data_IF_617588196585
#
_entry.id   IF_617588196585
#
_cell.length_a   1.000
_cell.length_b   1.000
_cell.length_c   1.000
_cell.angle_alpha   90.00
_cell.angle_beta   90.00
_cell.angle_gamma   90.00
#
_symmetry.space_group_name_H-M   'P 1'
#
loop_
_entity.id
_entity.type
_entity.pdbx_description
1 polymer ?
#
# COMPACT_ATOMS: atom_id res chain seq x y z
N UNK A 1 24.13 30.52 -5.36
CA UNK A 1 24.34 29.54 -3.90
C UNK A 1 24.43 29.42 -2.54
N UNK A 2 23.86 29.25 -1.72
CA UNK A 2 24.11 29.67 -0.37
C UNK A 2 23.67 28.69 0.37
N UNK A 3 23.72 28.24 1.69
CA UNK A 3 22.68 27.86 2.92
C UNK A 3 21.72 28.42 3.60
N UNK A 4 20.93 27.63 4.09
CA UNK A 4 19.81 28.34 4.63
C UNK A 4 19.48 27.57 5.86
N UNK A 5 19.47 28.05 7.16
CA UNK A 5 19.45 26.98 8.00
C UNK A 5 17.68 27.22 8.41
N UNK A 6 17.37 25.93 8.52
CA UNK A 6 15.43 25.98 8.66
C UNK A 6 15.51 24.89 9.79
N UNK A 7 14.27 24.86 10.36
CA UNK A 7 13.72 23.51 11.51
C UNK A 7 13.14 22.19 10.49
N UNK A 8 12.82 22.78 9.39
CA UNK A 8 11.92 21.62 8.65
C UNK A 8 12.31 21.66 6.83
N UNK A 9 12.69 20.64 6.17
CA UNK A 9 12.63 20.56 4.92
C UNK A 9 11.43 19.95 4.27
N UNK A 10 10.77 20.79 3.29
CA UNK A 10 9.89 19.74 2.40
C UNK A 10 10.25 19.68 1.26
N UNK A 11 10.34 17.99 0.96
CA UNK A 11 10.40 17.64 -0.86
C UNK A 11 9.29 17.84 -1.58
N UNK A 12 9.42 18.68 -2.24
CA UNK A 12 8.07 18.82 -3.47
C UNK A 12 8.53 19.35 -4.48
N UNK A 13 9.77 18.19 -5.04
CA UNK A 13 10.29 18.79 -6.05
C UNK A 13 9.91 17.98 -7.39
N UNK A 14 8.71 17.94 -7.39
CA UNK A 14 7.58 17.25 -8.69
C UNK A 14 8.60 16.21 -9.72
N UNK A 15 9.07 16.72 -10.65
CA UNK A 15 10.06 15.58 -11.53
C UNK A 15 11.25 15.22 -10.92
N UNK A 16 11.57 15.73 -10.07
CA UNK A 16 13.05 15.77 -9.33
C UNK A 16 12.94 15.24 -7.74
N UNK A 17 11.54 14.50 -7.28
CA UNK A 17 11.36 14.30 -5.85
C UNK A 17 12.50 13.09 -5.47
N UNK A 18 12.60 11.86 -6.51
CA UNK A 18 13.78 11.23 -5.87
C UNK A 18 14.81 11.85 -6.09
N UNK A 19 15.47 12.57 -7.05
CA UNK A 19 16.82 13.02 -6.53
C UNK A 19 17.05 14.08 -5.29
N UNK A 20 15.50 14.97 -5.01
CA UNK A 20 16.24 15.77 -3.74
C UNK A 20 15.95 14.36 -2.95
N UNK A 21 14.96 13.18 -2.72
CA UNK A 21 14.99 12.43 -1.51
C UNK A 21 16.62 11.52 -1.40
N UNK A 22 16.96 11.30 -2.81
CA UNK A 22 18.71 10.94 -2.86
C UNK A 22 20.02 12.07 -2.38
N UNK A 23 19.65 13.43 -2.00
CA UNK A 23 20.38 13.94 -1.34
C UNK A 23 20.32 13.79 0.03
N UNK A 24 19.32 12.85 0.87
CA UNK A 24 19.17 12.98 2.33
C UNK A 24 19.42 11.38 2.23
N UNK A 25 19.61 10.46 1.33
CA UNK A 25 19.71 9.56 1.12
C UNK A 25 18.39 8.54 1.77
N UNK A 26 17.53 8.69 0.80
CA UNK A 26 16.25 8.14 0.39
C UNK A 26 15.97 7.93 -0.81
N UNK A 27 15.45 6.85 -1.47
CA UNK A 27 14.73 6.03 -2.87
C UNK A 27 13.55 6.68 -2.14
N UNK A 28 12.94 7.90 -2.97
CA UNK A 28 11.25 7.65 -2.83
C UNK A 28 10.10 6.76 -4.42
N UNK A 29 9.73 6.21 -3.64
CA UNK A 29 8.81 5.45 -5.03
C UNK A 29 7.94 6.00 -6.13
N UNK A 30 9.35 7.10 -6.64
CA UNK A 30 8.54 7.90 -7.91
C UNK A 30 8.59 7.98 -9.00
N UNK A 31 7.87 7.65 -10.33
CA UNK A 31 8.51 7.67 -11.25
C UNK A 31 7.57 8.44 -12.41
N UNK A 32 8.56 9.43 -13.33
CA UNK A 32 7.99 10.31 -14.33
C UNK A 32 7.59 9.41 -15.44
N UNK A 33 6.23 9.14 -15.98
CA UNK A 33 6.20 9.42 -17.74
C UNK A 33 5.96 9.96 -18.38
N UNK A 34 5.89 9.92 -19.54
CA UNK A 34 5.45 10.83 -20.67
C UNK A 34 4.03 10.55 -21.03
N UNK A 35 3.38 11.98 -21.35
CA UNK A 35 1.99 11.68 -21.29
C UNK A 35 1.66 12.70 -22.15
N UNK A 36 0.55 12.44 -22.92
CA UNK A 36 -0.14 13.00 -24.05
C UNK A 36 -1.25 13.51 -24.29
N UNK A 37 -1.56 14.86 -24.72
CA UNK A 37 -2.91 15.53 -25.01
C UNK A 37 -2.85 16.25 -26.29
N UNK A 38 -3.86 16.04 -27.00
CA UNK A 38 -3.96 17.07 -28.21
C UNK A 38 -4.99 18.19 -27.73
N UNK A 39 -5.39 19.51 -28.27
CA UNK A 39 -5.95 20.04 -28.57
C UNK A 39 -6.78 20.82 -29.95
N UNK A 40 -7.85 20.73 -30.08
CA UNK A 40 -8.49 20.91 -31.25
C UNK A 40 -8.51 22.25 -31.76
N UNK A 41 -8.84 22.59 -32.77
CA UNK A 41 -9.19 23.76 -33.01
C UNK A 41 -10.63 24.45 -32.92
N UNK A 42 -11.55 25.04 -33.28
CA UNK A 42 -12.96 25.78 -32.89
C UNK A 42 -13.38 24.65 -33.22
N UNK A 43 -14.90 24.59 -32.20
CA UNK A 43 -16.00 23.23 -32.74
C UNK A 43 -16.98 24.19 -32.78
N UNK A 44 -17.47 24.20 -33.56
CA UNK A 44 -18.55 25.07 -33.83
C UNK A 44 -20.19 25.18 -32.39
N UNK A 45 -20.24 23.64 -32.12
CA UNK A 45 -20.69 23.22 -31.81
C UNK A 45 -20.71 23.22 -29.96
N UNK A 46 -19.33 23.29 -29.76
CA UNK A 46 -18.29 23.68 -27.98
C UNK A 46 -19.20 25.34 -28.11
N UNK A 47 -19.01 26.23 -29.75
CA UNK A 47 -19.39 27.68 -29.36
C UNK A 47 -20.06 27.77 -29.13
N UNK A 48 -21.91 27.42 -30.01
CA UNK A 48 -22.87 27.42 -29.86
C UNK A 48 -24.03 27.17 -28.28
N UNK A 49 -22.66 26.10 -27.90
CA UNK A 49 -23.51 25.61 -26.86
C UNK A 49 -23.03 26.39 -25.42
N UNK A 50 -21.84 27.09 -25.22
CA UNK A 50 -21.52 28.20 -24.55
C UNK A 50 -22.25 29.07 -24.86
N UNK A 51 -22.74 29.82 -25.93
CA UNK A 51 -23.69 31.06 -26.32
C UNK A 51 -24.79 30.83 -25.85
N UNK A 52 -25.57 29.41 -25.70
CA UNK A 52 -26.85 29.29 -25.42
C UNK A 52 -27.22 29.53 -23.87
N UNK A 53 -26.12 28.60 -23.19
CA UNK A 53 -25.90 28.18 -21.59
C UNK A 53 -25.19 28.98 -21.16
N UNK A 54 -24.93 29.70 -21.65
CA UNK A 54 -23.57 30.62 -20.89
C UNK A 54 -22.61 29.71 -19.95
N UNK A 55 -22.38 28.73 -20.09
CA UNK A 55 -21.56 27.28 -19.58
C UNK A 55 -20.33 26.86 -20.10
N UNK A 56 -19.62 26.54 -19.80
CA UNK A 56 -18.59 25.49 -20.35
C UNK A 56 -19.32 23.79 -20.65
N UNK A 57 -18.49 22.76 -21.26
CA UNK A 57 -18.91 21.59 -21.28
C UNK A 57 -18.10 21.28 -20.33
N UNK A 58 -18.70 20.18 -19.56
CA UNK A 58 -18.50 19.60 -18.19
C UNK A 58 -16.85 18.81 -18.83
N UNK A 59 -16.10 18.36 -18.07
CA UNK A 59 -15.23 17.59 -17.95
C UNK A 59 -15.75 15.90 -18.34
N UNK A 60 -15.38 15.15 -19.07
CA UNK A 60 -15.85 13.83 -20.15
C UNK A 60 -14.07 12.85 -19.67
N UNK A 61 -14.69 11.86 -18.81
CA UNK A 61 -13.50 10.53 -18.43
C UNK A 61 -14.50 9.53 -19.29
N UNK A 62 -13.66 8.96 -20.35
CA UNK A 62 -14.13 7.77 -21.34
C UNK A 62 -13.34 6.56 -21.15
N UNK A 63 -14.03 5.67 -20.48
CA UNK A 63 -13.56 4.28 -19.76
C UNK A 63 -13.27 3.20 -20.84
N UNK A 64 -13.95 3.80 -22.39
CA UNK A 64 -14.10 2.65 -22.74
C UNK A 64 -12.40 3.30 -24.29
N UNK A 65 -12.42 4.70 -23.87
CA UNK A 65 -11.40 5.13 -24.62
C UNK A 65 -10.21 5.60 -24.29
N UNK A 66 -10.44 4.39 -22.91
CA UNK A 66 -9.31 5.10 -21.67
C UNK A 66 -8.36 6.60 -21.85
N UNK A 67 -9.43 7.96 -21.82
CA UNK A 67 -9.19 8.94 -22.29
C UNK A 67 -10.13 10.38 -21.44
N UNK A 68 -9.87 11.07 -21.42
CA UNK A 68 -10.90 12.04 -20.71
C UNK A 68 -10.47 13.55 -21.84
N UNK A 69 -11.79 14.23 -21.73
CA UNK A 69 -11.93 15.48 -22.81
C UNK A 69 -12.46 16.19 -21.12
N UNK A 70 -11.68 17.55 -21.70
CA UNK A 70 -12.27 18.94 -21.65
C UNK A 70 -12.66 19.77 -22.57
N UNK A 71 -13.30 21.05 -21.59
CA UNK A 71 -13.49 22.24 -22.80
C UNK A 71 -12.05 22.95 -22.64
N UNK A 72 -10.99 23.34 -23.89
CA UNK A 72 -9.98 24.69 -23.86
C UNK A 72 -10.69 25.20 -24.83
N UNK A 73 -10.80 27.10 -24.38
CA UNK A 73 -11.92 27.88 -25.31
C UNK A 73 -12.54 27.45 -25.84
N UNK A 74 -12.64 27.39 -27.27
CA UNK A 74 -13.60 27.12 -28.15
C UNK A 74 -13.33 25.94 -28.82
N UNK A 75 -12.24 25.00 -28.12
CA UNK A 75 -11.98 23.49 -28.36
C UNK A 75 -12.18 22.92 -27.60
N UNK A 76 -11.59 21.36 -27.92
CA UNK A 76 -11.35 20.60 -26.38
C UNK A 76 -10.29 20.27 -26.54
N UNK A 77 -9.70 19.41 -25.29
CA UNK A 77 -8.66 19.06 -24.87
C UNK A 77 -9.74 17.43 -24.91
N UNK A 78 -8.14 16.57 -25.73
CA UNK A 78 -8.70 15.22 -25.63
C UNK A 78 -7.04 14.58 -24.84
N UNK A 79 -6.90 13.95 -23.72
CA UNK A 79 -5.64 12.85 -23.37
C UNK A 79 -6.15 11.95 -23.02
N UNK A 80 -5.05 11.35 -23.06
CA UNK A 80 -5.28 9.65 -23.34
C UNK A 80 -4.22 8.69 -22.08
N UNK A 81 -4.81 7.81 -21.86
CA UNK A 81 -3.51 6.73 -20.55
C UNK A 81 -2.95 5.79 -21.37
N UNK A 82 -2.28 5.51 -22.31
CA UNK A 82 -2.07 4.70 -23.75
C UNK A 82 -1.38 3.67 -22.50
N UNK A 83 -1.91 2.25 -23.08
CA UNK A 83 -1.07 1.03 -23.22
C UNK A 83 0.46 0.94 -23.40
N UNK A 84 0.54 1.61 -24.34
CA UNK A 84 2.20 1.38 -24.57
C UNK A 84 3.07 2.79 -24.21
N UNK A 85 2.59 2.69 -22.86
CA UNK A 85 2.96 4.02 -21.79
C UNK A 85 4.74 3.84 -22.24
N UNK A 86 5.21 4.93 -21.89
CA UNK A 86 6.57 5.46 -22.05
C UNK A 86 6.93 5.91 -20.76
N UNK A 87 8.17 5.44 -19.47
CA UNK A 87 8.64 5.91 -18.84
C UNK A 87 9.72 6.84 -18.66
N UNK A 88 9.62 8.64 -19.02
CA UNK A 88 10.53 9.42 -18.74
C UNK A 88 11.88 9.62 -17.71
N UNK A 89 13.07 9.38 -17.96
CA UNK A 89 14.23 9.25 -17.07
C UNK A 89 13.75 8.47 -16.18
N UNK A 90 14.13 7.08 -16.34
CA UNK A 90 13.63 5.88 -15.20
C UNK A 90 14.45 6.01 -14.16
N UNK A 91 16.21 6.29 -14.68
CA UNK A 91 17.17 6.29 -13.67
C UNK A 91 17.27 7.44 -12.86
N UNK A 92 17.61 8.47 -13.97
CA UNK A 92 17.86 9.96 -13.51
C UNK A 92 16.86 10.77 -14.28
N UNK A 93 16.50 11.87 -12.87
CA UNK A 93 16.17 13.11 -13.94
C UNK A 93 16.80 14.22 -14.05
N UNK A 94 17.05 14.97 -15.23
CA UNK A 94 18.28 15.64 -15.54
C UNK A 94 17.90 17.16 -14.90
N UNK A 95 18.83 17.60 -14.07
CA UNK A 95 18.61 19.25 -13.32
C UNK A 95 18.40 20.25 -14.06
N UNK A 96 19.01 19.69 -15.95
CA UNK A 96 18.68 20.95 -17.10
C UNK A 96 17.55 20.22 -17.79
N UNK A 97 16.64 19.65 -17.25
CA UNK A 97 15.31 19.84 -17.92
C UNK A 97 14.82 21.08 -17.29
N UNK A 98 13.79 21.56 -18.16
CA UNK A 98 13.13 23.13 -17.71
C UNK A 98 12.49 23.69 -18.89
N UNK A 99 11.19 24.11 -19.06
CA UNK A 99 10.59 24.66 -19.63
C UNK A 99 10.36 24.29 -21.03
N UNK A 100 10.66 23.01 -21.24
CA UNK A 100 10.65 21.98 -22.53
C UNK A 100 9.74 21.31 -22.64
N UNK A 101 9.15 20.61 -23.99
CA UNK A 101 8.06 20.04 -23.89
C UNK A 101 9.07 18.54 -24.42
N UNK A 102 8.39 17.42 -24.59
CA UNK A 102 9.09 16.32 -25.35
C UNK A 102 8.35 16.21 -26.96
N UNK A 103 9.08 15.62 -27.47
CA UNK A 103 8.22 15.30 -28.88
C UNK A 103 6.98 14.55 -28.72
N UNK A 104 6.14 14.90 -29.58
CA UNK A 104 5.20 14.18 -29.39
C UNK A 104 5.31 12.77 -30.82
N UNK A 105 4.39 12.06 -29.93
CA UNK A 105 4.14 10.57 -30.95
C UNK A 105 2.83 9.95 -30.73
N UNK A 106 2.41 10.75 -31.78
CA UNK A 106 0.53 10.33 -31.86
C UNK A 106 0.68 8.58 -32.52
N UNK A 107 1.28 8.04 -33.12
CA UNK A 107 1.39 6.82 -32.80
C UNK A 107 0.71 5.90 -31.60
N UNK A 108 1.65 6.20 -30.77
CA UNK A 108 1.33 6.18 -29.44
C UNK A 108 0.06 5.73 -28.71
N UNK A 109 -1.05 6.85 -28.85
CA UNK A 109 -2.46 7.03 -28.76
C UNK A 109 -3.45 6.87 -29.96
N UNK A 110 -3.16 6.72 -30.89
CA UNK A 110 -3.90 6.30 -31.96
C UNK A 110 -4.97 4.90 -31.22
N UNK A 111 -4.85 4.40 -30.98
CA UNK A 111 -5.73 3.45 -30.43
C UNK A 111 -6.83 3.78 -29.34
N UNK A 112 -6.73 4.69 -28.38
CA UNK A 112 -7.16 4.98 -27.65
C UNK A 112 -8.10 6.40 -28.41
N UNK A 113 -7.65 7.27 -29.16
CA UNK A 113 -7.87 8.06 -30.51
C UNK A 113 -8.88 7.45 -31.20
N UNK A 114 -8.68 6.24 -31.74
CA UNK A 114 -10.05 5.89 -32.77
C UNK A 114 -10.97 5.39 -32.12
N UNK A 115 -11.33 5.14 -31.14
CA UNK A 115 -11.80 4.84 -29.94
C UNK A 115 -12.79 5.61 -29.28
N UNK A 116 -12.24 7.05 -28.97
CA UNK A 116 -12.94 8.28 -28.78
C UNK A 116 -13.42 8.73 -29.64
N UNK A 117 -13.47 8.94 -31.30
CA UNK A 117 -13.71 9.17 -32.47
C UNK A 117 -15.02 8.64 -32.85
N UNK A 118 -15.05 7.18 -32.13
CA UNK A 118 -16.67 6.47 -32.11
C UNK A 118 -17.24 7.09 -31.70
N UNK A 119 -17.11 7.13 -30.18
CA UNK A 119 -17.85 7.56 -29.15
C UNK A 119 -17.89 9.27 -29.25
N UNK A 120 -17.24 9.97 -29.70
CA UNK A 120 -17.48 11.47 -30.05
C UNK A 120 -16.94 11.87 -31.52
N UNK A 121 -17.79 11.63 -32.54
CA UNK A 121 -17.73 11.58 -33.79
C UNK A 121 -17.30 12.94 -34.82
N UNK A 122 -18.01 14.19 -34.00
CA UNK A 122 -17.95 15.47 -34.20
C UNK A 122 -16.01 15.48 -33.87
N UNK A 123 -15.48 15.18 -33.22
CA UNK A 123 -13.57 15.36 -33.03
C UNK A 123 -12.71 14.85 -34.14
N UNK A 124 -13.49 13.83 -34.82
CA UNK A 124 -12.36 13.19 -35.95
C UNK A 124 -12.59 13.86 -36.95
N UNK A 125 -13.14 15.19 -37.65
CA UNK A 125 -13.25 15.65 -38.48
C UNK A 125 -12.53 17.36 -37.83
N UNK A 126 -11.95 17.58 -36.64
CA UNK A 126 -11.50 18.64 -36.44
C UNK A 126 -10.22 18.54 -35.99
N UNK A 127 -9.61 19.84 -36.60
CA UNK A 127 -8.43 20.12 -37.03
C UNK A 127 -7.61 20.00 -35.53
N UNK A 128 -5.98 19.35 -35.32
CA UNK A 128 -5.35 19.85 -34.17
C UNK A 128 -4.83 20.83 -34.22
N UNK A 129 -4.94 21.99 -33.47
CA UNK A 129 -4.34 22.92 -32.89
C UNK A 129 -2.50 22.63 -32.52
N UNK A 130 -2.80 21.94 -31.67
CA UNK A 130 -1.56 21.17 -31.04
C UNK A 130 -1.65 19.87 -30.11
N UNK A 131 -0.39 19.39 -30.29
CA UNK A 131 -0.07 18.29 -29.43
C UNK A 131 0.97 18.27 -28.50
N UNK A 132 0.37 18.54 -27.24
CA UNK A 132 1.41 18.54 -25.58
C UNK A 132 2.16 16.80 -25.69
N UNK A 133 2.81 17.19 -25.37
CA UNK A 133 3.61 15.72 -24.98
C UNK A 133 4.47 16.19 -23.46
N UNK A 134 4.81 15.70 -22.48
CA UNK A 134 5.36 16.75 -21.15
C UNK A 134 5.29 15.39 -20.02
N UNK A 135 6.49 15.23 -19.22
CA UNK A 135 6.58 14.27 -18.36
C UNK A 135 5.61 14.95 -16.59
N UNK A 136 5.25 13.28 -16.27
CA UNK A 136 4.77 14.61 -15.20
C UNK A 136 4.54 12.74 -13.89
N UNK A 137 4.54 12.74 -12.74
CA UNK A 137 5.21 12.08 -11.76
C UNK A 137 3.99 11.28 -11.46
N UNK A 138 4.21 9.70 -10.93
CA UNK A 138 3.33 8.61 -10.03
C UNK A 138 4.14 7.95 -9.36
N UNK A 139 3.53 7.81 -8.00
CA UNK A 139 3.55 6.78 -7.11
C UNK A 139 3.29 5.59 -7.55
N UNK A 140 3.22 4.13 -7.48
CA UNK A 140 3.21 2.87 -7.56
C UNK A 140 1.87 2.37 -8.04
N UNK A 141 0.79 3.01 -6.70
CA UNK A 141 -0.43 3.00 -6.59
C UNK A 141 -1.15 4.03 -7.10
N UNK A 142 -0.44 5.16 -7.24
CA UNK A 142 -1.38 6.42 -8.65
C UNK A 142 -1.54 7.62 -7.13
N UNK A 143 -1.28 7.10 -5.88
CA UNK A 143 -1.47 8.75 -4.84
C UNK A 143 -0.64 8.98 -4.63
N UNK A 144 -0.49 10.50 -4.32
CA UNK A 144 0.71 11.05 -3.59
C UNK A 144 1.49 10.53 -2.36
N UNK A 145 2.87 11.05 -2.01
CA UNK A 145 3.76 10.87 -1.30
C UNK A 145 3.32 11.88 -0.61
N UNK A 146 2.99 12.10 1.11
CA UNK A 146 2.46 12.98 1.97
C UNK A 146 2.98 12.63 3.12
N UNK A 147 3.69 13.54 3.74
CA UNK A 147 4.02 13.17 5.11
C UNK A 147 5.38 13.09 5.35
N UNK A 148 5.91 12.80 6.86
CA UNK A 148 6.96 13.01 7.87
C UNK A 148 8.11 11.47 7.26
N UNK A 149 9.33 11.86 6.84
CA UNK A 149 10.19 10.03 6.20
C UNK A 149 10.62 9.97 7.03
N UNK A 150 10.56 8.27 7.53
CA UNK A 150 10.91 7.17 8.57
C UNK A 150 12.48 7.67 8.57
N UNK A 151 13.03 8.42 9.90
CA UNK A 151 14.38 7.72 9.81
C UNK A 151 15.25 9.57 9.28
N UNK A 152 14.29 10.48 9.27
CA UNK A 152 14.90 11.83 8.81
C UNK A 152 14.00 12.70 9.44
N UNK A 153 14.44 13.12 10.52
CA UNK A 153 13.75 14.12 11.26
C UNK A 153 13.72 15.43 10.80
N UNK A 154 12.78 15.71 10.65
CA UNK A 154 12.35 17.23 10.17
C UNK A 154 12.85 17.42 8.60
N UNK A 155 12.70 16.01 7.74
CA UNK A 155 12.18 15.63 6.24
C UNK A 155 10.94 15.56 5.83
N UNK A 156 9.81 16.09 5.23
CA UNK A 156 8.75 15.58 4.31
C UNK A 156 8.72 15.75 3.51
N UNK A 157 7.53 14.86 3.27
CA UNK A 157 7.23 14.32 1.39
C UNK A 157 6.05 15.09 1.24
N UNK A 158 6.28 15.66 0.45
CA UNK A 158 5.18 16.56 -0.65
C UNK A 158 5.02 15.97 -2.40
N UNK A 159 4.94 14.87 -2.61
CA UNK A 159 5.32 14.56 -3.67
C UNK A 159 4.50 13.41 -4.64
N UNK A 160 5.03 13.11 -6.10
CA UNK A 160 3.71 12.09 -6.22
C UNK A 160 2.31 12.49 -6.69
N UNK A 161 1.96 14.10 -6.65
CA UNK A 161 0.79 14.61 -6.64
C UNK A 161 0.82 14.78 -8.41
N UNK A 162 0.22 13.35 -8.35
CA UNK A 162 -0.25 13.70 -10.08
C UNK A 162 -1.11 14.06 -10.09
N UNK A 163 -2.45 14.73 -9.63
CA UNK A 163 -3.39 15.51 -10.13
C UNK A 163 -3.20 16.98 -9.71
N UNK A 164 -2.40 17.74 -9.28
CA UNK A 164 -1.59 18.61 -8.61
C UNK A 164 -2.48 19.97 -8.52
N UNK A 165 -3.30 20.25 -9.61
CA UNK A 165 -4.31 21.27 -9.66
C UNK A 165 -5.45 20.63 -8.76
N UNK A 166 -6.06 19.48 -8.53
CA UNK A 166 -6.78 19.18 -7.93
C UNK A 166 -6.75 18.87 -6.26
N UNK A 167 -5.53 18.01 -6.34
CA UNK A 167 -5.28 17.27 -4.88
C UNK A 167 -4.01 18.57 -3.84
N UNK A 168 -3.48 19.16 -5.12
CA UNK A 168 -2.07 20.46 -4.08
C UNK A 168 -2.59 20.98 -2.86
N UNK A 169 -4.09 21.58 -3.28
CA UNK A 169 -4.26 22.16 -1.76
C UNK A 169 -4.41 21.31 -0.96
N UNK A 170 -5.11 19.98 -0.93
CA UNK A 170 -5.24 19.55 0.01
C UNK A 170 -4.20 18.93 0.29
N UNK A 171 -3.17 18.67 0.09
CA UNK A 171 -1.62 17.41 -0.04
C UNK A 171 -1.44 19.15 1.24
N UNK A 172 -1.53 20.24 0.67
CA UNK A 172 -0.50 21.38 1.42
C UNK A 172 -1.17 21.73 2.76
N UNK A 173 -2.71 21.73 2.88
CA UNK A 173 -3.29 21.77 4.08
C UNK A 173 -2.79 20.14 4.97
N UNK A 174 -2.49 19.05 4.61
CA UNK A 174 -2.50 17.83 5.01
C UNK A 174 -1.17 18.46 5.82
N UNK A 175 -0.44 18.61 4.99
CA UNK A 175 1.07 18.87 5.30
C UNK A 175 1.25 19.82 6.53
N UNK A 176 0.81 20.94 6.55
CA UNK A 176 0.51 22.03 7.09
C UNK A 176 0.31 21.90 8.58
N UNK A 177 -0.89 21.28 8.79
CA UNK A 177 -1.15 20.63 9.94
C UNK A 177 -0.68 19.73 10.73
N UNK A 178 -0.08 18.91 9.52
CA UNK A 178 0.89 17.48 10.51
C UNK A 178 2.12 18.31 11.09
N UNK A 179 2.73 19.17 10.22
CA UNK A 179 3.97 19.57 10.44
C UNK A 179 3.47 21.09 11.60
N UNK A 180 2.95 21.65 11.81
CA UNK A 180 2.31 22.17 12.79
C UNK A 180 1.43 21.60 13.98
N UNK A 181 0.44 20.81 13.96
CA UNK A 181 0.11 20.13 15.16
C UNK A 181 0.12 19.04 15.24
N UNK A 182 1.49 17.97 14.47
CA UNK A 182 1.12 16.27 14.45
C UNK A 182 0.96 15.73 14.42
N UNK A 183 -0.32 16.15 13.43
CA UNK A 183 -1.45 15.34 13.15
C UNK A 183 -1.87 16.01 11.41
N UNK A 184 -2.31 15.35 10.38
CA UNK A 184 -2.86 15.87 9.43
C UNK A 184 -4.23 16.62 9.38
N UNK A 185 -5.08 16.13 10.59
CA UNK A 185 -6.43 16.88 10.87
C UNK A 185 -7.61 15.69 10.62
N UNK A 186 -7.30 14.87 9.24
CA UNK A 186 -7.81 14.20 8.81
C UNK A 186 -7.52 12.85 7.98
N UNK A 187 -7.98 11.70 7.53
CA UNK A 187 -8.09 10.77 7.29
C UNK A 187 -6.64 10.59 6.17
N UNK A 188 -5.30 10.25 5.47
CA UNK A 188 -4.58 10.56 4.97
C UNK A 188 -3.98 9.01 4.82
N UNK A 189 -4.39 8.16 5.11
CA UNK A 189 -3.45 6.84 4.87
C UNK A 189 -2.82 6.55 3.38
N UNK A 190 -3.63 6.66 2.84
CA UNK A 190 -3.68 6.36 0.86
C UNK A 190 -2.84 7.12 0.49
N UNK A 191 -1.90 8.15 1.21
CA UNK A 191 -1.29 9.20 0.72
C UNK A 191 0.34 9.07 1.77
N UNK A 192 0.08 8.44 2.85
CA UNK A 192 1.30 8.42 3.06
C UNK A 192 2.30 7.98 2.97
N UNK A 193 3.65 8.59 2.80
CA UNK A 193 4.95 7.79 2.06
C UNK A 193 5.18 6.76 2.99
N UNK A 194 5.23 6.39 3.95
CA UNK A 194 5.01 5.45 5.01
C UNK A 194 4.59 4.24 4.91
N UNK A 195 3.53 3.98 3.45
CA UNK A 195 3.05 2.82 3.45
C UNK A 195 3.97 2.69 2.18
N UNK A 196 4.58 3.03 1.70
CA UNK A 196 5.88 2.29 1.09
C UNK A 196 7.34 1.84 1.92
N UNK A 197 7.64 1.10 1.73
CA UNK A 197 9.28 0.49 2.79
C UNK A 197 10.11 0.37 1.99
N UNK A 198 11.57 -0.06 2.28
CA UNK A 198 12.59 -0.50 1.30
C UNK A 198 12.06 -1.73 0.33
N UNK A 199 11.16 -2.04 0.87
CA UNK A 199 10.50 -2.95 -0.56
C UNK A 199 10.01 -3.12 -1.95
N UNK A 200 10.24 -1.24 -1.93
CA UNK A 200 9.33 -0.64 -2.80
C UNK A 200 10.23 0.12 -4.13
N UNK A 201 11.32 -1.23 -4.37
CA UNK A 201 12.77 -0.73 -5.22
C UNK A 201 12.10 -0.22 -6.28
N UNK A 202 12.99 0.67 -6.77
CA UNK A 202 13.10 1.33 -8.43
C UNK A 202 12.43 0.64 -9.40
N UNK A 203 13.14 -0.78 -9.29
CA UNK A 203 12.26 -1.80 -10.12
C UNK A 203 10.99 -1.91 -9.79
N UNK A 204 10.68 -2.34 -8.88
CA UNK A 204 9.19 -2.41 -8.50
C UNK A 204 8.69 -1.20 -8.39
N UNK A 205 8.84 -0.09 -8.07
CA UNK A 205 8.28 1.65 -9.00
C UNK A 205 8.15 1.60 -10.43
N UNK A 206 8.98 1.10 -11.27
CA UNK A 206 8.91 1.63 -12.49
C UNK A 206 7.90 0.13 -13.30
N UNK A 207 7.87 -1.09 -12.61
CA UNK A 207 6.79 -2.03 -12.90
C UNK A 207 5.49 -1.44 -12.62
N UNK A 208 5.35 -0.83 -11.87
CA UNK A 208 3.68 -0.82 -10.89
C UNK A 208 3.43 0.77 -11.31
N UNK A 209 3.88 1.61 -11.43
CA UNK A 209 3.66 2.78 -12.02
C UNK A 209 3.48 2.57 -13.93
N UNK A 210 3.83 1.60 -14.32
CA UNK A 210 3.86 1.70 -15.87
C UNK A 210 2.56 0.94 -15.78
N UNK A 211 2.32 -0.09 -15.16
CA UNK A 211 0.87 -0.82 -14.58
C UNK A 211 -0.56 -0.08 -14.26
N UNK A 212 0.25 1.17 -13.38
CA UNK A 212 -1.23 1.81 -13.14
C UNK A 212 -1.32 3.06 -14.30
N UNK A 213 -0.35 3.66 -14.86
CA UNK A 213 -0.60 4.67 -15.60
C UNK A 213 -1.01 3.64 -16.98
N UNK A 214 -0.67 2.69 -17.18
CA UNK A 214 -1.85 1.97 -18.54
C UNK A 214 -3.01 1.90 -18.36
N UNK A 215 -3.58 1.77 -17.32
CA UNK A 215 -4.77 1.30 -16.51
C UNK A 215 -5.79 2.42 -15.29
N UNK A 216 -4.92 3.85 -15.92
CA UNK A 216 -5.50 4.58 -15.06
C UNK A 216 -7.10 4.82 -15.17
N UNK A 217 -7.58 4.68 -16.71
CA UNK A 217 -8.94 4.77 -16.83
C UNK A 217 -9.68 3.57 -17.08
N UNK A 218 -8.66 2.09 -16.90
CA UNK A 218 -9.46 0.61 -17.59
C UNK A 218 -10.18 0.80 -16.43
N UNK A 219 -11.39 -0.22 -16.84
CA UNK A 219 -12.29 -0.57 -15.59
C UNK A 219 -11.66 -1.49 -14.98
N UNK A 220 -12.08 -1.41 -13.50
CA UNK A 220 -11.42 -2.18 -11.96
C UNK A 220 -12.36 -3.08 -11.60
N UNK A 221 -12.26 -3.87 -11.50
CA UNK A 221 -13.35 -4.79 -10.67
C UNK A 221 -12.74 -4.84 -9.35
N UNK A 222 -13.83 -5.34 -8.11
CA UNK A 222 -13.32 -5.76 -6.94
C UNK A 222 -12.51 -6.89 -6.64
N UNK A 223 -11.56 -6.38 -6.17
CA UNK A 223 -10.67 -7.60 -5.56
C UNK A 223 -9.85 -7.97 -6.83
N UNK A 224 -9.70 -7.55 -8.14
CA UNK A 224 -8.32 -7.46 -9.23
C UNK A 224 -7.45 -7.12 -8.65
N UNK A 225 -6.56 -7.96 -8.43
CA UNK A 225 -4.97 -8.32 -8.13
C UNK A 225 -4.23 -8.05 -9.44
N UNK A 226 -3.40 -6.90 -10.11
CA UNK A 226 -2.42 -6.53 -10.77
C UNK A 226 -1.35 -7.40 -10.80
N UNK A 227 -0.79 -7.74 -11.94
CA UNK A 227 0.62 -9.05 -12.18
C UNK A 227 1.73 -7.87 -12.10
N UNK A 228 1.53 -6.85 -12.71
CA UNK A 228 2.93 -6.08 -12.36
C UNK A 228 4.21 -6.13 -11.10
N UNK A 229 5.47 -6.78 -11.20
CA UNK A 229 6.32 -6.89 -10.15
C UNK A 229 6.05 -7.75 -9.01
N UNK A 230 5.52 -8.83 -9.43
CA UNK A 230 4.93 -9.88 -8.80
C UNK A 230 5.59 -11.55 -9.39
N UNK A 231 6.00 -12.36 -8.03
CA UNK A 231 6.16 -11.69 -7.07
C UNK A 231 7.66 -11.46 -6.60
N UNK A 232 7.07 -10.67 -5.46
CA UNK A 232 8.26 -9.51 -5.06
C UNK A 232 8.53 -10.29 -4.10
N UNK A 233 7.98 -10.48 -2.64
CA UNK A 233 8.31 -10.91 -1.44
C UNK A 233 7.43 -12.51 -1.34
N UNK A 234 7.86 -13.20 -0.83
CA UNK A 234 7.87 -14.45 -0.72
C UNK A 234 7.74 -15.28 -0.06
N UNK A 235 6.69 -16.21 1.24
CA UNK A 235 7.50 -16.82 2.21
C UNK A 235 7.96 -18.11 2.07
N UNK A 236 8.82 -18.72 2.89
CA UNK A 236 9.28 -20.06 2.67
C UNK A 236 7.72 -21.21 2.47
N UNK A 237 6.73 -20.96 2.57
CA UNK A 237 5.30 -21.61 2.29
C UNK A 237 4.90 -21.28 1.07
N UNK A 238 5.42 -20.75 0.41
CA UNK A 238 4.80 -20.07 -1.17
C UNK A 238 4.62 -21.41 -2.19
N UNK A 239 5.75 -21.61 -2.91
CA UNK A 239 5.83 -22.38 -3.87
C UNK A 239 4.90 -24.07 -3.25
N UNK A 240 4.49 -24.34 -2.05
CA UNK A 240 3.79 -25.36 -1.38
C UNK A 240 2.41 -25.09 -1.30
N UNK A 241 2.04 -23.75 -1.49
CA UNK A 241 0.68 -22.91 -1.42
C UNK A 241 0.54 -22.91 -2.53
N UNK A 242 1.48 -22.59 -3.78
CA UNK A 242 0.85 -22.74 -5.24
C UNK A 242 0.37 -23.95 -5.66
N UNK A 243 1.39 -24.97 -5.22
CA UNK A 243 1.41 -26.52 -5.20
C UNK A 243 -0.04 -27.16 -4.71
N UNK A 244 -0.89 -26.36 -4.23
CA UNK A 244 -1.96 -26.57 -3.45
C UNK A 244 -3.28 -25.88 -4.35
N UNK A 245 -2.81 -25.08 -5.18
CA UNK A 245 -4.00 -24.33 -5.80
C UNK A 245 -4.13 -23.14 -5.42
N UNK A 246 -2.95 -22.50 -4.55
CA UNK A 246 -3.52 -21.16 -3.96
C UNK A 246 -3.16 -20.07 -5.10
N UNK A 247 -4.26 -18.90 -4.99
CA UNK A 247 -4.83 -17.91 -5.80
C UNK A 247 -4.09 -17.08 -4.81
N UNK A 248 -3.10 -16.50 -5.23
CA UNK A 248 -2.26 -15.36 -4.57
C UNK A 248 -2.27 -13.97 -4.69
N UNK A 249 -2.63 -12.92 -3.61
CA UNK A 249 -2.80 -11.53 -3.50
C UNK A 249 -1.50 -10.56 -2.98
N UNK A 250 -1.39 -9.64 -3.44
CA UNK A 250 -0.08 -8.90 -3.34
C UNK A 250 -0.70 -7.75 -2.02
N UNK A 251 0.04 -7.96 -0.36
CA UNK A 251 -0.02 -7.46 0.23
C UNK A 251 1.52 -6.66 0.86
N UNK A 252 1.02 -5.25 -0.19
CA UNK A 252 2.14 -4.30 0.15
C UNK A 252 3.20 -5.16 -0.37
N UNK A 253 3.60 -5.94 -1.19
CA UNK A 253 4.69 -6.66 -1.89
C UNK A 253 5.07 -7.58 -1.24
N UNK A 254 4.46 -8.17 -0.55
CA UNK A 254 4.27 -9.90 -0.05
C UNK A 254 3.17 -10.66 -1.03
N UNK A 255 3.38 -11.58 -1.27
CA UNK A 255 1.85 -12.60 -1.92
C UNK A 255 1.81 -13.02 -0.54
N UNK A 256 0.39 -13.39 -0.49
CA UNK A 256 -0.53 -13.68 0.84
C UNK A 256 -1.30 -14.52 -0.15
N UNK A 257 -2.03 -15.71 0.24
CA UNK A 257 -3.13 -16.77 -0.22
C UNK A 257 -4.06 -16.17 -0.08
N UNK A 258 -5.32 -15.83 -1.03
CA UNK A 258 -6.88 -15.45 -0.95
C UNK A 258 -7.33 -16.14 -0.96
N UNK A 259 -7.39 -17.40 -1.91
CA UNK A 259 -8.21 -18.44 -1.63
C UNK A 259 -7.51 -19.91 -2.22
N UNK A 260 -7.78 -21.08 -2.13
CA UNK A 260 -7.28 -22.23 -2.60
C UNK A 260 -8.27 -22.88 -3.90
N UNK A 261 -7.98 -22.94 -4.81
CA UNK A 261 -8.72 -23.54 -5.76
C UNK A 261 -9.07 -24.92 -6.01
N UNK A 262 -9.78 -25.65 -6.42
CA UNK A 262 -10.62 -27.03 -5.82
C UNK A 262 -9.68 -27.74 -6.90
N UNK A 263 -9.27 -28.77 -6.46
CA UNK A 263 -8.43 -29.96 -7.60
C UNK A 263 -9.27 -30.28 -8.84
N UNK A 264 -8.43 -30.14 -9.93
CA UNK A 264 -8.83 -29.68 -11.38
C UNK A 264 -8.70 -28.36 -12.13
N UNK A 265 -9.10 -27.25 -11.46
CA UNK A 265 -9.65 -26.17 -11.38
C UNK A 265 -8.77 -25.38 -11.97
N UNK A 266 -8.59 -24.70 -12.82
CA UNK A 266 -7.13 -23.22 -12.83
C UNK A 266 -6.78 -22.38 -11.50
N UNK A 267 -6.14 -22.11 -10.63
CA UNK A 267 -5.75 -21.33 -9.77
C UNK A 267 -5.95 -20.10 -10.29
N UNK A 268 -7.17 -19.67 -10.51
CA UNK A 268 -7.06 -17.96 -11.17
C UNK A 268 -7.92 -17.22 -10.65
N UNK A 269 -8.13 -15.87 -10.48
CA UNK A 269 -9.40 -15.22 -10.88
C UNK A 269 -9.94 -14.84 -11.77
N UNK A 270 -11.50 -15.04 -11.86
CA UNK A 270 -11.88 -14.25 -12.90
C UNK A 270 -12.58 -13.24 -12.03
N UNK A 271 -12.64 -11.69 -12.45
CA UNK A 271 -12.64 -10.76 -11.48
C UNK A 271 -14.44 -10.58 -12.44
N UNK A 272 -14.93 -9.93 -11.58
CA UNK A 272 -16.42 -9.59 -11.78
C UNK A 272 -16.62 -8.54 -10.96
N UNK A 273 -18.30 -7.86 -11.19
CA UNK A 273 -19.22 -6.80 -10.58
C UNK A 273 -20.23 -7.82 -9.98
N UNK A 274 -20.04 -9.31 -10.01
CA UNK A 274 -21.14 -9.78 -9.13
C UNK A 274 -20.12 -10.90 -8.42
N UNK A 275 -20.99 -11.81 -7.81
CA UNK A 275 -19.70 -13.10 -6.88
C UNK A 275 -19.06 -13.85 -8.30
N UNK A 276 -17.50 -13.99 -8.07
CA UNK A 276 -16.50 -14.89 -8.79
C UNK A 276 -16.65 -15.85 -8.49
N UNK A 277 -15.51 -16.74 -9.22
CA UNK A 277 -15.54 -17.90 -9.06
C UNK A 277 -14.96 -18.44 -7.77
N UNK A 278 -14.05 -17.69 -7.03
CA UNK A 278 -13.67 -17.71 -5.93
C UNK A 278 -14.96 -17.79 -4.43
N UNK A 279 -16.05 -17.68 -4.45
CA UNK A 279 -16.97 -17.71 -3.45
C UNK A 279 -17.15 -19.19 -3.22
N UNK A 280 -17.44 -20.10 -4.13
CA UNK A 280 -17.45 -21.09 -4.03
C UNK A 280 -16.58 -21.89 -3.00
N UNK A 281 -15.01 -21.81 -3.22
CA UNK A 281 -13.64 -22.71 -2.40
C UNK A 281 -14.00 -21.70 -0.85
N UNK A 282 -13.85 -20.42 -1.11
CA UNK A 282 -13.76 -20.00 0.23
C UNK A 282 -15.42 -20.04 1.28
N UNK A 283 -16.15 -20.10 0.54
CA UNK A 283 -17.53 -20.92 1.20
C UNK A 283 -17.06 -22.15 2.31
N UNK A 284 -16.69 -22.79 0.91
CA UNK A 284 -15.80 -24.49 1.73
C UNK A 284 -14.96 -24.29 2.74
N UNK A 285 -13.83 -23.74 2.82
CA UNK A 285 -12.85 -22.88 3.66
C UNK A 285 -13.15 -22.64 4.95
N UNK A 286 -14.28 -21.49 4.80
CA UNK A 286 -14.96 -21.49 5.75
C UNK A 286 -15.83 -22.17 6.92
N UNK A 287 -16.33 -23.35 6.00
CA UNK A 287 -17.14 -23.71 6.82
C UNK A 287 -16.35 -25.03 7.26
N UNK A 288 -14.85 -25.09 6.62
CA UNK A 288 -13.81 -26.02 6.95
C UNK A 288 -13.27 -25.73 8.92
N UNK A 289 -12.86 -24.53 8.91
CA UNK A 289 -12.69 -23.34 9.54
C UNK A 289 -13.84 -23.85 11.14
N UNK A 290 -15.38 -23.99 10.84
CA UNK A 290 -16.41 -23.45 11.53
C UNK A 290 -16.46 -24.87 12.49
N UNK A 291 -16.58 -26.26 11.14
CA UNK A 291 -16.49 -27.43 11.50
C UNK A 291 -15.69 -28.57 11.84
N UNK A 292 -14.35 -28.32 11.54
CA UNK A 292 -12.92 -28.56 11.99
C UNK A 292 -11.66 -28.00 12.12
N UNK A 293 -10.98 -27.95 11.57
CA UNK A 293 -10.16 -26.83 11.84
C UNK A 293 -9.14 -26.28 10.10
N UNK A 294 -8.88 -25.04 10.17
CA UNK A 294 -8.24 -24.47 9.42
C UNK A 294 -6.88 -24.16 9.43
N UNK A 295 -5.92 -24.08 8.66
CA UNK A 295 -4.56 -23.58 8.87
C UNK A 295 -4.58 -22.35 8.02
N UNK A 296 -3.56 -21.22 8.47
CA UNK A 296 -3.87 -20.27 7.57
C UNK A 296 -2.22 -19.47 7.94
N UNK A 297 -1.86 -19.04 6.53
CA UNK A 297 -0.26 -18.33 6.58
C UNK A 297 -0.35 -16.69 6.90
N UNK A 298 0.21 -16.33 8.40
CA UNK A 298 -0.18 -15.12 8.76
C UNK A 298 1.20 -14.04 8.69
N UNK A 299 2.06 -14.91 7.96
CA UNK A 299 3.47 -14.56 7.58
C UNK A 299 3.46 -12.78 7.43
N UNK A 300 2.07 -12.18 6.88
CA UNK A 300 2.33 -10.92 6.66
C UNK A 300 2.28 -9.62 7.67
N UNK A 301 1.86 -10.82 8.51
CA UNK A 301 1.81 -9.67 10.28
C UNK A 301 3.00 -8.46 10.32
N UNK A 302 2.98 -7.48 10.87
CA UNK A 302 4.14 -6.76 10.84
C UNK A 302 4.64 -7.32 12.56
N UNK A 303 5.72 -7.70 12.87
CA UNK A 303 6.28 -8.47 14.19
C UNK A 303 7.58 -7.48 14.58
N UNK A 304 7.56 -7.28 16.14
CA UNK A 304 8.02 -6.91 16.70
C UNK A 304 8.97 -7.31 17.88
N UNK A 305 10.02 -7.13 18.53
CA UNK A 305 10.97 -7.36 19.19
C UNK A 305 10.99 -6.11 19.89
N UNK A 306 10.63 -5.93 21.00
CA UNK A 306 11.27 -4.86 22.12
C UNK A 306 12.13 -5.25 23.54
N UNK A 307 12.68 -4.44 23.61
CA UNK A 307 14.07 -5.21 24.18
C UNK A 307 14.50 -3.92 25.01
N UNK A 308 15.24 -4.25 26.41
CA UNK A 308 15.71 -3.72 27.50
C UNK A 308 15.12 -3.26 28.88
N UNK A 309 15.60 -3.08 30.00
CA UNK A 309 15.05 -2.50 31.06
C UNK A 309 13.84 -1.29 30.97
N UNK A 310 14.02 -0.69 29.80
CA UNK A 310 12.67 0.55 29.90
C UNK A 310 11.60 -0.24 29.23
N UNK A 311 11.50 -1.30 28.51
CA UNK A 311 10.56 -1.73 27.65
C UNK A 311 9.17 -1.59 28.18
N UNK A 312 8.74 -1.82 29.21
CA UNK A 312 7.36 -2.02 29.52
C UNK A 312 6.94 -0.64 30.51
N UNK A 313 7.85 0.33 30.59
CA UNK A 313 7.59 1.78 30.70
C UNK A 313 7.58 2.53 29.68
N UNK A 314 8.02 2.08 28.71
CA UNK A 314 7.87 2.62 27.71
C UNK A 314 6.59 2.15 26.78
N UNK A 315 6.42 0.77 26.69
CA UNK A 315 5.33 0.27 26.30
C UNK A 315 3.70 0.72 27.18
N UNK A 316 3.92 1.16 28.74
CA UNK A 316 2.86 1.97 28.96
C UNK A 316 2.66 2.90 28.58
N UNK A 317 3.75 3.93 28.18
CA UNK A 317 3.22 5.16 27.76
C UNK A 317 2.62 5.18 26.52
N UNK A 318 2.91 3.89 25.39
CA UNK A 318 2.91 4.58 24.31
C UNK A 318 1.29 3.50 23.86
N UNK A 319 0.86 2.71 24.61
CA UNK A 319 -0.38 2.12 24.61
C UNK A 319 -1.22 2.13 25.17
N UNK A 320 -2.51 1.88 25.24
CA UNK A 320 -3.72 2.77 26.00
C UNK A 320 -4.20 1.68 26.86
N UNK A 321 -3.69 0.50 27.02
CA UNK A 321 -3.88 -1.06 28.14
C UNK A 321 -2.85 -1.19 28.58
N UNK A 322 -2.80 -1.48 30.20
CA UNK A 322 -1.90 -2.34 30.50
C UNK A 322 -1.21 -3.46 30.36
N UNK A 323 0.12 -3.77 30.31
CA UNK A 323 1.17 -4.75 30.14
C UNK A 323 0.82 -6.32 30.62
N UNK A 324 0.67 -7.23 29.60
CA UNK A 324 0.57 -8.42 30.33
C UNK A 324 1.54 -8.98 31.17
N UNK A 325 1.24 -10.11 32.00
CA UNK A 325 2.21 -10.49 32.32
C UNK A 325 2.78 -11.42 32.06
N UNK A 326 4.25 -12.13 32.49
CA UNK A 326 4.94 -13.34 31.81
C UNK A 326 3.82 -13.99 31.23
N UNK A 327 4.22 -14.87 30.40
CA UNK A 327 3.51 -15.85 29.94
C UNK A 327 2.11 -15.44 29.29
N UNK A 328 1.17 -14.25 29.07
CA UNK A 328 0.17 -14.01 28.76
C UNK A 328 0.08 -12.60 27.46
N UNK A 329 -0.57 -12.55 26.62
CA UNK A 329 -0.95 -11.65 25.58
C UNK A 329 -1.90 -10.64 26.41
N UNK A 330 -1.84 -9.14 25.10
CA UNK A 330 -3.06 -8.70 25.77
C UNK A 330 -2.62 -7.61 23.78
N UNK A 331 -4.19 -7.66 23.82
CA UNK A 331 -4.85 -6.47 23.28
C UNK A 331 -4.74 -5.47 23.58
N UNK A 332 -4.08 -4.25 22.69
CA UNK A 332 -4.26 -2.89 23.08
C UNK A 332 -3.50 -2.12 21.28
N UNK A 333 -4.71 -0.76 21.45
CA UNK A 333 -4.82 0.39 20.72
C UNK A 333 -3.19 0.96 21.24
N UNK A 334 -2.85 1.65 20.13
CA UNK A 334 -1.79 2.53 20.29
C UNK A 334 -2.40 3.97 19.82
N UNK A 335 -2.24 5.44 20.23
CA UNK A 335 -3.62 6.43 19.93
C UNK A 335 -2.35 7.23 19.92
N UNK A 336 -2.61 8.57 18.75
CA UNK A 336 -1.88 9.73 19.04
C UNK A 336 -2.33 10.90 20.41
N UNK A 337 -1.93 11.92 20.39
CA UNK A 337 -2.41 13.02 21.39
C UNK A 337 -3.73 13.11 21.15
N UNK A 338 -4.83 13.36 19.50
CA UNK A 338 -5.46 13.50 19.89
C UNK A 338 -6.62 12.58 19.34
N UNK A 339 -6.31 11.16 20.25
CA UNK A 339 -7.25 10.13 20.92
C UNK A 339 -7.07 9.19 18.91
N UNK A 340 -6.56 9.98 18.19
CA UNK A 340 -6.94 8.50 17.19
C UNK A 340 -6.18 7.54 16.98
N UNK A 341 -6.25 6.63 16.65
CA UNK A 341 -5.86 4.98 16.47
C UNK A 341 -3.96 5.25 15.47
N UNK A 342 -3.21 5.04 15.85
CA UNK A 342 -1.54 5.06 15.06
C UNK A 342 -1.92 3.01 14.68
N UNK A 343 -2.03 2.41 15.99
CA UNK A 343 -2.35 1.07 15.45
C UNK A 343 -2.75 0.51 16.77
N UNK A 344 -3.45 -1.21 16.33
CA UNK A 344 -4.04 -2.26 17.66
C UNK A 344 -2.64 -3.46 17.07
N UNK A 345 -2.49 -3.53 18.28
CA UNK A 345 -1.42 -4.38 18.65
C UNK A 345 -1.59 -5.83 19.72
N UNK A 346 -1.55 -6.88 19.30
CA UNK A 346 -1.32 -7.87 20.28
C UNK A 346 0.39 -7.72 21.05
N UNK A 347 0.14 -7.95 22.44
CA UNK A 347 1.45 -7.84 22.84
C UNK A 347 1.15 -8.95 23.82
N UNK A 348 2.79 -9.39 23.93
CA UNK A 348 2.98 -10.98 25.02
C UNK A 348 4.44 -10.26 25.60
N UNK A 349 4.36 -10.38 26.84
CA UNK A 349 5.51 -10.20 27.38
C UNK A 349 5.99 -11.98 27.92
N UNK A 350 7.64 -12.04 27.01
CA UNK A 350 8.00 -13.18 27.40
C UNK A 350 8.60 -13.60 28.27
N UNK A 351 9.71 -12.46 28.71
CA UNK A 351 10.37 -12.47 29.91
C UNK A 351 10.08 -10.84 30.37
N UNK A 352 11.27 -10.85 31.85
CA UNK A 352 11.11 -9.55 32.05
C UNK A 352 12.41 -8.68 30.78
N UNK A 353 11.52 -7.56 30.86
CA UNK A 353 12.42 -6.83 29.23
C UNK A 353 12.47 -6.82 27.77
N UNK A 354 11.44 -8.05 27.84
CA UNK A 354 11.26 -9.04 26.81
C UNK A 354 10.06 -8.88 26.41
N UNK A 355 9.56 -8.22 25.08
CA UNK A 355 8.12 -7.85 24.59
C UNK A 355 7.97 -8.64 23.14
N UNK A 356 7.34 -9.76 23.01
CA UNK A 356 6.52 -9.86 20.95
C UNK A 356 5.33 -8.73 21.06
N UNK A 357 5.80 -8.43 20.13
CA UNK A 357 4.40 -7.29 19.01
C UNK A 357 3.86 -7.80 17.75
N UNK A 358 2.42 -7.88 18.07
CA UNK A 358 2.10 -8.03 16.51
C UNK A 358 1.36 -6.85 16.39
N UNK A 359 1.47 -6.78 14.44
CA UNK A 359 -0.14 -5.50 14.19
C UNK A 359 -0.46 -5.67 12.43
N UNK A 360 -1.06 -5.26 12.17
CA UNK A 360 -1.33 -4.73 10.73
C UNK A 360 -0.06 -4.54 9.77
N UNK A 361 0.36 -5.68 8.79
CA UNK A 361 1.20 -5.61 7.80
C UNK A 361 2.21 -4.00 7.20
N UNK A 362 1.14 -3.93 6.64
CA UNK A 362 0.85 -2.73 5.92
C UNK A 362 1.87 -1.19 6.95
N UNK A 363 1.05 -1.55 8.02
CA UNK A 363 1.79 -0.13 8.66
C UNK A 363 3.12 -0.50 9.28
N UNK A 364 3.83 -1.71 9.04
CA UNK A 364 5.02 -1.71 9.86
C UNK A 364 5.82 -0.60 9.74
N UNK A 365 6.17 0.17 8.63
CA UNK A 365 7.10 1.68 8.06
C UNK A 365 6.62 2.76 8.98
N UNK A 366 4.87 2.83 8.75
CA UNK A 366 4.32 3.83 9.63
C UNK A 366 4.50 3.79 11.50
N UNK A 367 4.19 2.60 11.67
CA UNK A 367 4.31 2.10 12.88
C UNK A 367 5.60 2.40 13.43
N UNK A 368 7.21 1.89 12.91
CA UNK A 368 8.41 2.20 12.81
C UNK A 368 8.46 3.71 12.84
N UNK A 369 8.16 4.56 12.16
CA UNK A 369 8.22 6.13 12.23
C UNK A 369 8.00 6.59 13.32
N UNK A 370 6.32 6.02 14.14
CA UNK A 370 5.94 6.34 15.10
C UNK A 370 6.77 6.02 16.72
N UNK A 371 7.48 4.90 16.60
CA UNK A 371 7.77 4.29 17.47
C UNK A 371 9.55 4.87 17.79
N UNK A 372 10.00 5.01 16.66
CA UNK A 372 11.52 5.59 16.46
C UNK A 372 11.39 7.02 17.28
N UNK A 373 10.40 8.20 17.06
CA UNK A 373 10.15 8.99 17.05
C UNK A 373 10.03 9.05 18.47
N UNK A 374 9.34 7.84 19.47
CA UNK A 374 9.34 7.89 20.73
C UNK A 374 9.80 7.47 21.76
N UNK A 375 11.40 6.59 21.17
CA UNK A 375 12.30 5.90 21.77
C UNK A 375 12.83 6.73 22.76
N UNK A 376 12.77 6.08 24.02
CA UNK A 376 14.01 6.82 25.12
C UNK A 376 15.49 6.82 24.25
N UNK A 377 15.96 8.33 24.48
CA UNK A 377 17.57 8.49 24.18
C UNK A 377 18.79 8.33 24.97
N UNK A 378 18.52 7.32 25.94
CA UNK A 378 19.28 7.03 26.83
C UNK A 378 19.57 5.17 26.94
N UNK A 379 19.34 4.83 25.36
CA UNK A 379 19.22 3.10 25.17
C UNK A 379 18.38 2.38 26.10
N UNK A 380 17.47 2.72 27.29
CA UNK A 380 17.16 1.82 27.83
C UNK A 380 16.36 0.92 27.35
N UNK A 381 15.53 1.63 26.13
CA UNK A 381 14.91 0.39 24.93
C UNK A 381 14.97 0.47 23.88
N UNK A 382 15.03 -0.59 23.23
CA UNK A 382 15.67 -0.96 21.46
C UNK A 382 14.37 -1.97 20.67
N UNK A 383 14.05 -1.32 19.96
CA UNK A 383 12.58 -1.74 18.95
C UNK A 383 13.43 -2.35 17.77
N UNK A 384 13.01 -3.66 17.10
CA UNK A 384 13.49 -3.91 15.96
C UNK A 384 11.99 -4.83 15.05
N UNK A 385 11.96 -4.40 14.19
CA UNK A 385 10.91 -4.47 13.28
C UNK A 385 11.54 -6.65 12.76
N UNK A 386 10.44 -7.18 13.34
CA UNK A 386 11.45 -8.52 12.22
C UNK A 386 11.57 -8.95 11.24
N UNK A 387 10.19 -8.65 10.69
CA UNK A 387 9.83 -9.15 9.36
C UNK A 387 9.99 -10.29 8.92
N UNK A 388 10.59 -10.99 8.00
CA UNK A 388 10.55 -12.13 7.41
C UNK A 388 11.59 -13.05 8.64
N UNK A 389 11.91 -13.05 9.32
CA UNK A 389 12.74 -13.47 10.20
C UNK A 389 11.93 -14.46 11.33
N UNK A 390 10.50 -13.91 11.38
CA UNK A 390 9.26 -14.44 11.70
C UNK A 390 8.42 -14.89 10.74
N UNK A 391 7.98 -16.17 10.62
CA UNK A 391 7.06 -16.99 9.98
C UNK A 391 5.64 -17.36 10.86
N UNK A 392 4.45 -16.65 10.60
CA UNK A 392 3.52 -17.08 11.40
C UNK A 392 2.32 -18.02 10.53
N UNK A 393 2.04 -19.04 11.11
CA UNK A 393 0.91 -19.69 10.84
C UNK A 393 0.00 -19.40 11.91
N UNK A 394 -1.56 -19.58 11.30
CA UNK A 394 -3.31 -19.65 12.46
C UNK A 394 -4.03 -20.81 12.24
N UNK A 395 -3.69 -21.32 13.17
CA UNK A 395 -4.73 -23.03 13.42
C UNK A 395 -6.05 -22.28 13.77
N UNK A 396 -6.89 -22.60 13.54
CA UNK A 396 -8.72 -22.45 13.91
C UNK A 396 -9.55 -22.90 13.84
N UNK A 397 -10.71 -23.08 14.42
CA UNK A 397 -11.63 -23.68 14.70
C UNK A 397 -11.52 -25.30 16.11
N UNK A 398 -12.39 -25.51 15.85
CA UNK A 398 -13.10 -26.79 17.20
C UNK A 398 -11.83 -28.01 17.07
N UNK A 399 -11.37 -28.11 16.49
CA UNK A 399 -10.22 -29.07 15.95
C UNK A 399 -8.65 -29.11 16.70
N UNK A 400 -8.73 -27.51 16.53
CA UNK A 400 -7.48 -26.54 16.27
C UNK A 400 -6.82 -27.32 17.24
N UNK A 401 -6.88 -28.09 18.51
CA UNK A 401 -6.35 -28.19 20.00
C UNK A 401 -6.04 -29.65 19.52
N UNK A 402 -6.88 -30.36 18.71
CA UNK A 402 -6.25 -31.81 18.86
C UNK A 402 -5.11 -32.00 17.59
N UNK A 403 -5.22 -30.60 16.47
CA UNK A 403 -4.42 -30.39 15.61
C UNK A 403 -2.90 -30.45 16.26
N UNK A 404 -3.16 -29.55 17.17
CA UNK A 404 -2.02 -28.87 18.10
C UNK A 404 -0.93 -29.73 18.75
N UNK A 405 -1.67 -30.65 19.56
CA UNK A 405 -1.22 -31.44 20.32
C UNK A 405 -0.70 -33.13 19.79
N UNK A 406 -1.36 -33.00 18.44
CA UNK A 406 -0.16 -33.78 17.44
C UNK A 406 1.01 -33.70 17.04
N UNK A 407 1.28 -32.29 17.29
CA UNK A 407 2.70 -31.70 16.78
C UNK A 407 3.53 -31.44 18.09
N UNK A 408 3.24 -31.84 18.96
CA UNK A 408 3.93 -31.03 20.07
C UNK A 408 3.47 -32.26 21.65
N UNK A 409 4.92 -32.51 22.10
CA UNK A 409 4.51 -33.08 23.49
C UNK A 409 4.14 -32.32 24.99
N UNK A 410 4.55 -31.10 24.50
CA UNK A 410 3.76 -30.12 25.88
C UNK A 410 2.15 -30.13 25.40
N UNK A 411 1.93 -29.69 26.97
CA UNK A 411 0.18 -29.97 27.22
C UNK A 411 -0.57 -28.58 26.50
N UNK A 412 -1.24 -28.56 25.74
CA UNK A 412 -1.93 -27.59 25.00
C UNK A 412 -3.29 -27.79 25.38
N UNK A 413 -4.19 -28.53 26.55
CA UNK A 413 -5.35 -28.30 27.24
C UNK A 413 -5.44 -26.73 27.62
N UNK A 414 -7.04 -26.81 27.94
CA UNK A 414 -7.02 -25.24 28.48
C UNK A 414 -6.38 -25.04 29.90
N UNK A 415 -5.88 -26.49 30.49
CA UNK A 415 -5.32 -25.73 32.26
C UNK A 415 -3.97 -25.53 31.58
N UNK A 416 -3.30 -26.05 30.51
CA UNK A 416 -2.09 -25.48 30.20
C UNK A 416 -1.86 -24.59 29.56
N UNK A 417 -2.26 -24.29 28.72
CA UNK A 417 -2.50 -23.50 27.80
C UNK A 417 -3.83 -22.71 27.73
N UNK A 418 -3.76 -21.51 28.12
CA UNK A 418 -5.53 -20.42 28.54
C UNK A 418 -5.32 -19.76 27.23
N UNK A 419 -6.83 -19.34 27.05
CA UNK A 419 -7.08 -18.28 26.31
C UNK A 419 -6.15 -16.86 26.64
N UNK A 420 -5.29 -16.24 25.43
CA UNK A 420 -4.72 -15.35 25.89
C UNK A 420 -3.17 -15.86 26.60
N UNK A 421 -3.02 -16.97 26.30
CA UNK A 421 -1.82 -17.24 27.28
C UNK A 421 -0.59 -17.24 25.54
N UNK A 422 0.87 -16.89 26.42
CA UNK A 422 1.93 -16.94 25.03
C UNK A 422 2.79 -17.94 25.63
N UNK A 423 3.21 -18.99 25.07
CA UNK A 423 4.36 -20.06 25.15
C UNK A 423 5.10 -19.91 24.17
N UNK A 424 6.43 -20.09 24.55
CA UNK A 424 7.44 -20.67 23.63
C UNK A 424 7.52 -22.27 23.89
N UNK A 425 7.56 -22.97 22.97
CA UNK A 425 7.31 -24.83 22.98
C UNK A 425 7.86 -25.18 21.79
N UNK A 426 8.71 -26.68 21.37
CA UNK A 426 8.71 -27.22 20.51
C UNK A 426 7.22 -27.67 19.44
N UNK A 427 7.66 -27.22 18.20
CA UNK A 427 6.56 -27.36 17.07
C UNK A 427 6.97 -28.37 16.02
N UNK A 428 6.80 -29.49 16.35
CA UNK A 428 7.63 -30.72 15.52
C UNK A 428 8.87 -30.85 16.09
N UNK A 429 9.70 -30.23 15.11
CA UNK A 429 10.76 -29.70 15.35
C UNK A 429 11.64 -28.73 15.28
N UNK A 430 11.09 -27.96 15.93
CA UNK A 430 11.62 -26.61 15.79
C UNK A 430 11.03 -25.98 17.05
N UNK A 431 11.83 -24.76 17.04
CA UNK A 431 11.48 -23.69 18.47
C UNK A 431 10.04 -23.04 18.12
N UNK A 432 8.86 -22.66 18.73
CA UNK A 432 8.30 -21.79 18.65
C UNK A 432 7.48 -20.95 19.32
N UNK A 433 7.32 -19.83 19.05
CA UNK A 433 6.20 -19.14 19.95
C UNK A 433 5.04 -18.92 19.52
N UNK A 434 4.09 -19.26 20.39
CA UNK A 434 2.54 -19.64 20.34
C UNK A 434 1.57 -18.85 21.31
N UNK A 435 0.53 -18.32 20.56
CA UNK A 435 -0.44 -16.51 21.30
C UNK A 435 -1.75 -18.44 20.89
N UNK A 436 -2.16 -17.97 22.16
CA UNK A 436 -3.68 -19.19 22.26
C UNK A 436 -4.66 -17.51 21.72
N UNK A 437 -5.23 -17.42 20.74
CA UNK A 437 -5.89 -16.05 19.93
C UNK A 437 -5.55 -16.81 18.77
N UNK A 438 -6.68 -16.13 17.82
CA UNK A 438 -6.93 -16.09 16.77
C UNK A 438 -8.01 -15.06 16.25
N UNK A 439 -7.85 -13.98 15.09
CA UNK A 439 -8.43 -13.01 14.68
C UNK A 439 -9.94 -13.37 14.25
N UNK A 440 -10.25 -14.96 13.69
CA UNK A 440 -11.74 -15.02 14.13
C UNK A 440 -12.48 -15.30 15.11
N UNK A 441 -11.84 -15.36 16.51
CA UNK A 441 -12.67 -15.75 17.99
C UNK A 441 -12.91 -17.07 17.41
N UNK A 442 -12.31 -17.95 16.91
CA UNK A 442 -12.66 -19.27 16.55
C UNK A 442 -11.67 -19.91 17.53
N UNK A 443 -11.45 -21.12 18.30
CA UNK A 443 -10.34 -21.98 19.45
C UNK A 443 -9.49 -22.07 17.72
N UNK A 444 -8.37 -21.93 18.63
CA UNK A 444 -7.07 -21.61 17.86
C UNK A 444 -5.75 -21.10 18.58
N UNK A 445 -4.69 -20.50 17.52
CA UNK A 445 -3.85 -20.72 17.97
C UNK A 445 -2.33 -19.93 16.84
N UNK A 446 -2.33 -18.73 16.99
CA UNK A 446 -1.20 -17.91 16.03
C UNK A 446 0.73 -18.81 16.19
N UNK A 447 1.15 -19.52 15.41
CA UNK A 447 2.21 -19.86 15.55
C UNK A 447 3.58 -19.35 14.83
N UNK A 448 4.24 -18.32 15.72
CA UNK A 448 5.47 -17.97 15.14
C UNK A 448 6.91 -18.89 15.32
N UNK A 449 7.44 -19.20 13.81
CA UNK A 449 8.73 -19.81 13.71
C UNK A 449 9.48 -19.42 12.60
#
# INVERSE_FOLDING_TARGET
>A
KGVIECEHVVNAGGLWAREVGRMVGIELPVLAMEHMYLVTDEIPEVVAFNQQSGKEIGHVIDFGAECYLRQEGKGIVLGAYEKACVPWSPKETPWSFGQELLQPDLDRIAPSLEVAFRHFPKLENVGIKRVINGPFTFAPDGNPLVGPVRGRTHFWSACGVMAGFSQGGGVGLALSNWMVDGDPGFDIWGMDVARFGDWATRTYTNAKVRENYARRFSIRFPNEELPAARPLQTTPLYDTMIAQGAVMGDSWGMETPLWFAPAGTEAKDIVSFRRSNDFGPIKAECRAVREAVGVTEIANFAKYEILGPGAEAWLLHMMTNTMPKQGRIMLTPMLNPQGRIIGDFTIAKAEEGRFMMWGSSQAQVYHMRWFEQHLPRDGSVRIEALGMKLVGLSIAGPKARELLQRLTDDDVSNDALRFMDYREMEIATVRAQVNRVTYTGDLGYEIWV
#
